data_IF_308559006855
#
_entry.id   IF_308559006855
#
_cell.length_a   1.000
_cell.length_b   1.000
_cell.length_c   1.000
_cell.angle_alpha   90.00
_cell.angle_beta   90.00
_cell.angle_gamma   90.00
#
_symmetry.space_group_name_H-M   'P 1'
#
loop_
_entity.id
_entity.type
_entity.pdbx_description
1 polymer ?
#
# COMPACT_ATOMS: atom_id res chain seq x y z
N UNK A 1 9.81 -20.91 16.88
CA UNK A 1 10.34 -19.71 16.28
C UNK A 1 11.30 -19.79 15.24
N UNK A 2 10.85 -20.29 13.65
CA UNK A 2 11.26 -20.16 12.39
C UNK A 2 10.54 -20.07 11.26
N UNK A 3 9.52 -19.92 11.50
CA UNK A 3 8.83 -19.15 10.37
C UNK A 3 8.96 -17.42 10.25
N UNK A 4 9.04 -16.94 11.25
CA UNK A 4 9.60 -15.43 11.32
C UNK A 4 10.63 -14.89 10.44
N UNK A 5 11.89 -15.95 10.95
CA UNK A 5 12.90 -15.57 10.53
C UNK A 5 12.88 -16.63 8.85
N UNK A 6 11.87 -17.08 8.24
CA UNK A 6 12.03 -17.93 7.26
C UNK A 6 11.29 -16.53 6.52
N UNK A 7 10.58 -15.95 7.06
CA UNK A 7 9.43 -14.68 6.26
C UNK A 7 10.53 -13.52 6.21
N UNK A 8 11.49 -13.01 7.12
CA UNK A 8 12.47 -12.44 6.99
C UNK A 8 13.50 -12.17 6.65
N UNK A 9 13.98 -13.41 6.67
CA UNK A 9 15.39 -13.73 6.10
C UNK A 9 15.61 -14.28 5.00
N UNK A 10 14.08 -15.27 4.25
CA UNK A 10 14.36 -15.67 2.96
C UNK A 10 14.01 -14.72 1.74
N UNK A 11 14.79 -14.60 0.59
CA UNK A 11 14.36 -13.80 -0.31
C UNK A 11 12.53 -13.68 -0.71
N UNK A 12 12.25 -14.60 -0.93
CA UNK A 12 10.50 -15.13 -1.18
C UNK A 12 9.75 -14.74 0.35
N UNK A 13 9.96 -14.52 1.48
CA UNK A 13 9.54 -13.67 2.47
C UNK A 13 8.98 -12.67 2.29
N UNK A 14 10.57 -11.79 1.95
CA UNK A 14 10.63 -10.42 1.53
C UNK A 14 10.02 -9.78 0.61
N UNK A 15 9.89 -10.78 -0.50
CA UNK A 15 9.20 -10.04 -1.85
C UNK A 15 8.16 -10.17 -1.45
N UNK A 16 7.21 -11.12 -1.19
CA UNK A 16 5.93 -10.93 -0.49
C UNK A 16 5.06 -10.11 0.32
N UNK A 17 6.33 -9.56 1.90
CA UNK A 17 6.24 -8.58 2.85
C UNK A 17 6.03 -6.90 2.09
N UNK A 18 7.36 -6.99 0.89
CA UNK A 18 7.47 -5.80 0.07
C UNK A 18 5.92 -5.66 -0.79
N UNK A 19 5.61 -6.58 -1.51
CA UNK A 19 4.36 -6.91 -2.44
C UNK A 19 2.90 -6.33 -1.34
N UNK A 20 3.03 -6.91 -0.15
CA UNK A 20 2.01 -6.29 0.61
C UNK A 20 1.98 -5.24 1.19
N UNK A 21 3.11 -4.56 1.27
CA UNK A 21 3.31 -3.42 1.76
C UNK A 21 3.64 -2.22 0.27
N UNK A 22 3.66 -2.61 -0.37
CA UNK A 22 3.32 -1.75 -1.90
C UNK A 22 1.75 -1.93 -2.01
N UNK A 23 1.00 -2.36 -1.56
CA UNK A 23 -0.38 -3.14 -2.23
C UNK A 23 -1.20 -1.67 -1.02
N UNK A 24 -0.81 -1.84 0.20
CA UNK A 24 -1.61 -0.91 1.25
C UNK A 24 -1.21 0.28 1.05
N UNK A 25 0.33 0.64 0.69
CA UNK A 25 0.45 1.92 0.56
C UNK A 25 -0.52 2.55 -1.53
N UNK A 26 -0.54 1.62 -1.98
CA UNK A 26 -1.08 2.23 -3.09
C UNK A 26 -2.71 2.30 -2.86
N UNK A 27 -3.02 1.26 -1.68
CA UNK A 27 -4.88 1.35 -1.59
C UNK A 27 -4.88 2.90 -0.80
N UNK A 28 -4.15 3.13 0.33
CA UNK A 28 -3.94 4.51 0.66
C UNK A 28 -3.70 5.15 0.02
N UNK A 29 -3.03 5.60 -1.02
CA UNK A 29 -2.72 6.54 -2.06
C UNK A 29 -3.85 6.82 -2.89
N UNK A 30 -4.45 5.72 -3.43
CA UNK A 30 -5.72 5.82 -3.63
C UNK A 30 -7.03 6.48 -2.88
N UNK A 31 -7.18 6.18 -2.06
CA UNK A 31 -8.31 6.80 -0.58
C UNK A 31 -8.26 7.99 -0.65
N UNK A 32 -6.88 8.42 -0.26
CA UNK A 32 -6.06 9.98 -0.49
C UNK A 32 -6.90 10.83 -1.26
N UNK A 33 -6.19 10.13 -2.94
CA UNK A 33 -6.17 10.57 -4.26
C UNK A 33 -7.74 11.13 -4.35
N UNK A 34 -8.93 10.14 -4.16
CA UNK A 34 -10.37 10.07 -4.36
C UNK A 34 -10.89 11.13 -3.48
N UNK A 35 -10.64 11.18 -2.26
CA UNK A 35 -11.36 11.83 -0.85
C UNK A 35 -10.98 13.22 -1.30
N UNK A 36 -9.11 13.70 -2.50
CA UNK A 36 -9.07 14.52 -2.47
C UNK A 36 -9.62 15.39 -3.49
N UNK A 37 -10.21 14.49 -4.62
CA UNK A 37 -10.62 14.72 -6.20
C UNK A 37 -12.13 15.10 -5.61
N UNK A 38 -12.82 14.26 -4.82
CA UNK A 38 -14.42 14.10 -4.67
C UNK A 38 -14.05 15.84 -3.62
N UNK A 39 -13.79 16.13 -2.92
CA UNK A 39 -13.49 17.33 -2.43
C UNK A 39 -13.14 18.43 -2.85
N UNK A 40 -12.69 18.69 -4.45
CA UNK A 40 -12.86 19.57 -5.17
C UNK A 40 -14.13 19.76 -5.78
N UNK A 41 -14.78 21.03 -5.88
CA UNK A 41 -15.98 21.30 -5.84
C UNK A 41 -16.38 21.19 -7.15
N UNK A 42 -17.19 20.69 -7.85
CA UNK A 42 -17.30 20.81 -9.51
C UNK A 42 -17.51 22.63 -9.08
N UNK A 43 -16.88 22.62 -10.64
CA UNK A 43 -16.92 24.00 -11.03
C UNK A 43 -16.92 25.32 -10.29
N UNK A 44 -15.76 25.85 -10.14
CA UNK A 44 -15.42 27.25 -10.41
C UNK A 44 -14.71 27.85 -11.49
N UNK A 45 -14.81 27.51 -12.12
CA UNK A 45 -14.98 28.00 -13.86
C UNK A 45 -15.86 29.17 -14.44
#
# INVERSE_FOLDING_TARGET
>A
MKLWQDLFGTDYGLMSIAGIAFMILMAFWYVRFFIRKMNQKPGTE
#
